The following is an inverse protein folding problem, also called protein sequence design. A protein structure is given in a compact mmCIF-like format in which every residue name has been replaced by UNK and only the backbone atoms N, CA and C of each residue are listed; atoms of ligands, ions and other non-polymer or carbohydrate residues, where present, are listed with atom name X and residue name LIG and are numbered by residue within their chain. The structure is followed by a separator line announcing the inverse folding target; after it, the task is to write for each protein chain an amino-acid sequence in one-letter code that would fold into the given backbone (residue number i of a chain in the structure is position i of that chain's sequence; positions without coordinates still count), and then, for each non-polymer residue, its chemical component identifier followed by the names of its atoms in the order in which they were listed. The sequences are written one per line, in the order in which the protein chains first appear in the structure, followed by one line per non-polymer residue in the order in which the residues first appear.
data_IF_019696440562
#
_entry.id   IF_019696440562
#
_cell.length_a   1.000
_cell.length_b   1.000
_cell.length_c   1.000
_cell.angle_alpha   90.00
_cell.angle_beta   90.00
_cell.angle_gamma   90.00
#
_symmetry.space_group_name_H-M   'P 1'
#
loop_
_entity.id
_entity.type
_entity.pdbx_description
1 polymer ?
#
# COMPACT_ATOMS: atom_id res chain seq x y z
N UNK A 1 1.59 21.71 14.00
CA UNK A 1 1.39 20.72 12.73
C UNK A 1 2.60 20.43 12.34
N UNK A 2 3.02 18.90 12.65
CA UNK A 2 3.63 18.08 12.64
C UNK A 2 4.19 17.89 11.54
N UNK A 3 5.65 18.85 11.18
CA UNK A 3 6.03 18.44 9.49
C UNK A 3 6.62 17.14 9.17
N UNK A 4 6.57 16.31 8.76
CA UNK A 4 7.10 15.13 8.39
C UNK A 4 8.60 15.11 7.68
N UNK A 5 9.41 14.70 7.73
CA UNK A 5 10.85 14.62 7.80
C UNK A 5 10.80 13.25 6.60
N UNK A 6 10.44 14.05 5.46
CA UNK A 6 10.28 12.71 4.10
C UNK A 6 11.65 11.92 3.83
N UNK A 7 12.91 12.99 3.78
CA UNK A 7 13.84 11.96 3.44
C UNK A 7 14.40 11.13 4.33
N UNK A 8 14.08 11.77 6.06
CA UNK A 8 14.14 10.64 7.11
C UNK A 8 13.50 9.49 7.16
N UNK A 9 12.04 10.07 6.51
CA UNK A 9 11.34 8.37 5.98
C UNK A 9 11.40 7.56 5.08
N UNK A 10 12.13 8.00 4.05
CA UNK A 10 12.60 7.26 2.94
C UNK A 10 13.76 6.53 3.43
N UNK A 11 14.92 7.32 4.43
CA UNK A 11 16.12 6.91 5.34
C UNK A 11 15.54 5.18 5.81
N UNK A 12 14.70 5.19 6.62
CA UNK A 12 14.30 4.74 7.72
C UNK A 12 13.68 3.69 6.79
N UNK A 13 12.58 3.91 5.87
CA UNK A 13 11.77 3.02 4.87
C UNK A 13 13.19 2.04 4.45
N UNK A 14 13.99 2.31 3.52
CA UNK A 14 15.07 1.78 3.46
C UNK A 14 15.83 0.39 4.23
N UNK A 15 16.14 1.31 5.64
CA UNK A 15 16.85 -0.09 5.89
C UNK A 15 16.01 -0.98 6.80
N UNK A 16 14.57 -0.13 7.01
CA UNK A 16 13.35 -1.60 7.38
C UNK A 16 13.33 -2.63 5.92
N UNK A 17 13.17 -2.00 4.96
CA UNK A 17 12.90 -2.92 4.02
C UNK A 17 14.52 -4.09 3.41
N UNK A 18 15.86 -3.14 4.04
CA UNK A 18 16.97 -4.25 3.73
C UNK A 18 16.86 -4.95 4.47
N UNK A 19 16.56 -5.20 5.78
CA UNK A 19 16.24 -6.09 6.96
C UNK A 19 14.90 -7.08 6.73
N UNK A 20 14.36 -7.29 5.46
CA UNK A 20 13.79 -8.13 5.12
C UNK A 20 14.22 -9.21 4.13
N UNK A 21 14.45 -10.31 4.15
CA UNK A 21 15.15 -11.21 3.14
C UNK A 21 13.71 -11.25 2.09
N UNK A 22 12.68 -11.39 1.96
CA UNK A 22 11.69 -11.80 1.43
C UNK A 22 11.37 -10.52 0.57
N UNK A 23 11.56 -9.32 1.74
CA UNK A 23 10.73 -7.94 1.02
C UNK A 23 9.75 -7.92 1.55
N UNK A 24 9.16 -6.33 1.30
CA UNK A 24 8.06 -6.25 2.23
C UNK A 24 7.38 -4.99 1.26
N UNK A 25 5.86 -5.11 1.75
CA UNK A 25 4.57 -4.70 0.61
C UNK A 25 4.39 -3.39 0.85
N UNK A 26 4.46 -2.25 0.08
CA UNK A 26 3.97 -0.67 0.71
C UNK A 26 3.09 -0.62 1.79
N UNK A 27 2.16 -1.41 2.09
CA UNK A 27 1.03 -1.54 3.01
C UNK A 27 1.54 -1.71 4.52
N UNK A 28 2.83 -3.14 4.36
CA UNK A 28 3.01 -3.54 5.79
C UNK A 28 4.48 -2.26 5.97
N UNK A 29 4.91 -1.78 4.85
CA UNK A 29 6.32 -0.69 5.39
C UNK A 29 5.56 0.31 5.83
N UNK A 30 4.01 0.77 5.39
CA UNK A 30 3.55 1.63 6.18
C UNK A 30 3.04 2.11 7.04
N UNK A 31 2.86 0.52 7.63
CA UNK A 31 1.70 0.24 9.35
C UNK A 31 3.36 0.21 10.47
N UNK A 32 4.91 -0.24 9.29
CA UNK A 32 5.88 -0.41 10.32
C UNK A 32 6.24 1.41 10.97
N UNK A 33 6.01 2.17 9.93
CA UNK A 33 5.93 3.01 10.11
C UNK A 33 5.48 3.92 10.96
N UNK A 34 4.13 3.53 11.11
CA UNK A 34 3.27 4.38 11.98
C UNK A 34 3.38 3.74 13.43
N UNK A 35 3.51 2.18 13.36
CA UNK A 35 3.62 1.55 14.63
C UNK A 35 5.48 2.13 15.34
N UNK A 36 6.15 2.56 14.70
CA UNK A 36 7.25 3.91 15.00
C UNK A 36 7.14 4.33 15.36
N UNK A 37 5.89 5.21 15.24
CA UNK A 37 5.66 6.68 15.26
C UNK A 37 6.16 7.76 14.09
N UNK A 38 7.18 7.07 13.54
CA UNK A 38 7.74 7.71 12.08
C UNK A 38 7.01 8.04 11.40
N UNK A 39 5.57 8.05 11.00
CA UNK A 39 4.85 9.09 10.43
C UNK A 39 3.04 8.91 10.96
N UNK A 40 2.14 9.44 10.67
CA UNK A 40 0.92 9.36 11.08
C UNK A 40 0.08 8.47 10.67
N UNK A 41 -0.66 7.99 10.84
CA UNK A 41 -2.00 6.96 10.28
C UNK A 41 -3.18 7.68 9.57
N UNK A 42 -2.85 8.09 8.48
CA UNK A 42 -3.47 9.29 7.81
C UNK A 42 -3.47 8.58 6.10
N UNK A 43 -4.24 8.83 5.19
CA UNK A 43 -4.61 8.60 3.90
C UNK A 43 -3.38 9.64 3.53
N UNK A 44 -3.86 10.84 3.26
CA UNK A 44 -2.86 11.58 2.46
C UNK A 44 -1.04 11.32 3.05
N UNK A 45 -0.85 11.11 4.11
CA UNK A 45 0.39 10.32 3.95
C UNK A 45 0.79 8.91 3.57
N UNK A 46 -0.34 8.21 3.39
CA UNK A 46 0.23 6.72 2.73
C UNK A 46 0.55 7.35 0.94
N UNK A 47 -0.09 7.82 0.53
CA UNK A 47 -0.26 8.62 -0.73
C UNK A 47 1.12 9.41 -1.05
N UNK A 48 1.46 10.12 0.21
CA UNK A 48 2.79 10.65 -0.13
C UNK A 48 4.09 9.99 -0.21
N UNK A 49 3.86 9.10 1.23
CA UNK A 49 4.56 7.83 0.79
C UNK A 49 5.23 6.73 0.07
N UNK A 50 3.78 6.32 -0.92
CA UNK A 50 3.96 5.72 -1.80
C UNK A 50 4.62 5.93 -3.32
N UNK A 51 4.31 8.01 -3.41
CA UNK A 51 4.89 8.65 -4.58
C UNK A 51 6.35 8.95 -3.94
N UNK A 52 6.95 9.16 -3.05
CA UNK A 52 8.61 9.38 -2.52
C UNK A 52 8.60 8.46 -2.83
N UNK A 53 8.37 6.81 -2.07
CA UNK A 53 8.86 5.47 -2.42
C UNK A 53 9.40 4.74 -4.14
N UNK A 54 8.33 5.72 -4.27
CA UNK A 54 7.94 5.38 -6.47
C UNK A 54 9.35 5.98 -7.22
N UNK A 55 9.42 7.27 -6.70
CA UNK A 55 10.34 8.10 -7.00
C UNK A 55 12.11 7.92 -6.29
N UNK A 56 12.09 7.47 -5.82
CA UNK A 56 13.68 6.72 -4.83
C UNK A 56 14.00 5.56 -5.38
N UNK A 57 13.05 4.86 -6.21
CA UNK A 57 13.21 3.75 -6.40
C UNK A 57 13.30 3.87 -8.36
N UNK A 58 12.70 4.83 -8.95
CA UNK A 58 12.86 4.85 -10.42
C UNK A 58 14.54 5.84 -10.48
N UNK A 59 14.74 6.17 -8.91
CA UNK A 59 16.69 6.60 -9.25
C UNK A 59 17.08 5.62 -8.77
N UNK A 60 17.33 4.66 -8.53
CA UNK A 60 17.88 3.46 -8.07
C UNK A 60 18.68 3.55 -6.40
N UNK A 61 17.78 4.44 -5.93
CA UNK A 61 18.38 4.73 -4.37
C UNK A 61 17.36 3.62 -3.28
N UNK A 62 16.16 2.90 -3.33
CA UNK A 62 15.12 2.45 -2.86
C UNK A 62 15.15 1.08 -3.37
N UNK A 63 15.21 -0.20 -2.71
CA UNK A 63 15.11 -1.53 -2.97
C UNK A 63 13.65 -1.39 -3.99
N UNK A 64 13.72 -2.60 -4.39
CA UNK A 64 12.15 -3.25 -5.00
C UNK A 64 11.22 -3.25 -3.60
N UNK A 65 10.27 -2.90 -4.04
CA UNK A 65 8.94 -3.70 -2.91
C UNK A 65 8.56 -4.57 -3.34
N UNK A 66 7.99 -5.38 -2.57
CA UNK A 66 7.15 -6.65 -3.25
C UNK A 66 5.36 -5.50 -3.53
N UNK A 67 5.23 -6.15 -4.82
CA UNK A 67 4.21 -4.82 -5.42
C UNK A 67 3.06 -6.00 -5.83
N UNK A 68 2.23 -5.81 -4.58
CA UNK A 68 0.78 -6.60 -4.73
C UNK A 68 -0.05 -5.70 -5.04
N UNK A 69 0.32 -5.14 -6.57
CA UNK A 69 -0.98 -5.07 -7.18
C UNK A 69 -2.00 -5.95 -7.37
N UNK A 70 -2.63 -5.94 -6.49
CA UNK A 70 -4.40 -6.72 -6.58
C UNK A 70 -4.83 -5.80 -8.38
N UNK A 71 -4.24 -7.19 -8.86
CA UNK A 71 -5.57 -7.22 -10.36
C UNK A 71 -6.60 -6.74 -9.82
N UNK A 72 -6.98 -5.69 -10.53
CA UNK A 72 -7.97 -5.27 -10.27
C UNK A 72 -9.34 -6.06 -10.27
N UNK A 73 -9.71 -7.13 -9.48
CA UNK A 73 -10.85 -7.88 -9.42
C UNK A 73 -12.10 -7.04 -10.50
N UNK A 74 -11.96 -6.96 -11.66
CA UNK A 74 -13.71 -6.06 -12.48
C UNK A 74 -14.45 -6.34 -11.77
N UNK A 75 -15.02 -6.34 -10.95
CA UNK A 75 -16.63 -6.22 -10.33
C UNK A 75 -17.39 -5.96 -11.52
N UNK A 76 -17.57 -6.35 -12.75
CA UNK A 76 -18.57 -5.96 -13.48
C UNK A 76 -19.23 -7.66 -13.77
N UNK A 77 -20.30 -7.63 -13.74
CA UNK A 77 -21.06 -9.09 -13.64
C UNK A 77 -21.37 -9.93 -12.81
N UNK A 78 -22.06 -9.96 -11.75
CA UNK A 78 -23.27 -10.85 -12.27
C UNK A 78 -24.70 -10.49 -11.16
N UNK A 79 -25.10 -10.10 -11.40
CA UNK A 79 -26.66 -9.91 -11.13
C UNK A 79 -27.35 -11.16 -10.63
N UNK A 80 -27.73 -11.89 -9.50
CA UNK A 80 -27.75 -13.06 -9.47
C UNK A 80 -28.99 -12.72 -8.73
N UNK A 81 -30.15 -12.19 -9.97
CA UNK A 81 -31.49 -12.18 -9.10
C UNK A 81 -32.23 -12.98 -9.39
N UNK A 82 -32.77 -14.26 -8.07
CA UNK A 82 -33.03 -15.26 -8.83
C UNK A 82 -34.35 -15.14 -9.45
N UNK A 83 -34.49 -16.27 -10.92
CA UNK A 83 -36.12 -16.39 -11.44
C UNK A 83 -37.29 -16.75 -9.97
N UNK A 84 -37.83 -15.83 -9.66
CA UNK A 84 -39.12 -16.26 -8.74
C UNK A 84 -40.55 -15.91 -9.27
N UNK A 85 -40.23 -17.51 -10.88
CA UNK A 85 -41.45 -17.32 -11.65
C UNK A 85 -41.77 -19.32 -11.59
N UNK A 86 -42.90 -19.97 -10.77
CA UNK A 86 -43.32 -20.67 -11.39
C UNK A 86 -44.25 -21.02 -10.02
N UNK A 87 -45.32 -20.60 -10.11
CA UNK A 87 -46.68 -20.70 -10.69
C UNK A 87 -47.12 -21.91 -10.19
N UNK A 88 -48.48 -22.08 -9.92
CA UNK A 88 -49.66 -23.06 -9.44
C UNK A 88 -49.12 -24.43 -9.03
N UNK A 89 -50.28 -24.67 -7.74
CA UNK A 89 -51.29 -25.55 -7.97
C UNK A 89 -52.19 -25.09 -6.39
#
# INVERSE_FOLDING_TARGET
MYRIRWPEVVSQAREIVASYEFGVTLRALYYVLFTRGVIPHRDPVYRRLSARLAEARRCGEFPPLIDNVRQGVDRRGEGHRPPHDHAVD
#
